data_IF_813547422820
#
_entry.id   IF_813547422820
#
_cell.length_a   1.000
_cell.length_b   1.000
_cell.length_c   1.000
_cell.angle_alpha   90.00
_cell.angle_beta   90.00
_cell.angle_gamma   90.00
#
_symmetry.space_group_name_H-M   'P 1'
#
loop_
_entity.id
_entity.type
_entity.pdbx_description
1 polymer ?
#
# COMPACT_ATOMS: atom_id res chain seq x y z
N UNK A 1 -28.32 -33.49 -53.24
CA UNK A 1 -27.00 -32.28 -52.51
C UNK A 1 -27.97 -31.68 -51.39
N UNK A 2 -27.33 -32.36 -50.17
CA UNK A 2 -27.64 -31.96 -49.05
C UNK A 2 -26.41 -31.34 -48.42
N UNK A 3 -26.18 -30.34 -48.20
CA UNK A 3 -25.14 -29.27 -47.04
C UNK A 3 -25.94 -27.99 -46.73
N UNK A 4 -26.94 -28.33 -45.79
CA UNK A 4 -26.80 -27.01 -44.43
C UNK A 4 -27.29 -28.06 -43.27
N UNK A 5 -26.63 -28.49 -42.48
CA UNK A 5 -26.65 -28.63 -40.88
C UNK A 5 -26.01 -27.93 -39.61
N UNK A 6 -24.57 -27.61 -40.41
CA UNK A 6 -23.30 -27.11 -39.92
C UNK A 6 -23.74 -25.76 -39.24
N UNK A 7 -24.27 -24.86 -39.70
CA UNK A 7 -24.15 -23.14 -39.40
C UNK A 7 -24.74 -22.85 -38.31
N UNK A 8 -25.94 -24.25 -37.78
CA UNK A 8 -26.53 -23.66 -36.68
C UNK A 8 -25.72 -24.36 -35.45
N UNK A 9 -24.94 -25.18 -35.09
CA UNK A 9 -24.45 -25.89 -34.27
C UNK A 9 -23.32 -24.94 -33.87
N UNK A 10 -22.47 -23.57 -34.75
CA UNK A 10 -21.43 -22.83 -34.63
C UNK A 10 -21.99 -21.53 -33.94
N UNK A 11 -23.14 -21.07 -34.18
CA UNK A 11 -23.92 -19.66 -33.26
C UNK A 11 -24.15 -19.98 -31.76
N UNK A 12 -24.84 -21.16 -31.46
CA UNK A 12 -24.80 -21.47 -30.27
C UNK A 12 -23.79 -21.39 -28.88
N UNK A 13 -22.14 -22.02 -29.77
CA UNK A 13 -20.83 -21.89 -28.73
C UNK A 13 -20.57 -20.39 -28.73
N UNK A 14 -21.01 -19.25 -29.23
CA UNK A 14 -20.62 -17.82 -28.69
C UNK A 14 -21.31 -17.31 -27.97
N UNK A 15 -22.79 -17.77 -26.97
CA UNK A 15 -23.23 -17.54 -26.07
C UNK A 15 -22.81 -17.46 -24.31
N UNK A 16 -21.60 -18.40 -24.75
CA UNK A 16 -21.37 -18.84 -23.03
C UNK A 16 -20.10 -18.36 -22.87
N UNK A 17 -19.63 -16.46 -22.69
CA UNK A 17 -18.74 -16.71 -22.04
C UNK A 17 -18.88 -14.61 -21.84
N UNK A 18 -19.44 -15.22 -20.99
CA UNK A 18 -20.05 -13.48 -20.10
C UNK A 18 -20.80 -13.63 -18.71
N UNK A 19 -19.63 -14.42 -17.82
CA UNK A 19 -19.71 -14.43 -16.70
C UNK A 19 -18.62 -13.75 -15.73
N UNK A 20 -18.14 -12.43 -16.40
CA UNK A 20 -17.54 -11.77 -15.82
C UNK A 20 -18.48 -11.38 -14.24
N UNK A 21 -18.64 -11.70 -13.30
CA UNK A 21 -19.04 -11.27 -11.83
C UNK A 21 -19.19 -9.91 -12.10
N UNK A 22 -20.29 -9.18 -12.51
CA UNK A 22 -20.37 -7.51 -12.04
C UNK A 22 -20.75 -7.47 -10.71
N UNK A 23 -19.70 -8.27 -9.88
CA UNK A 23 -19.20 -7.56 -8.28
C UNK A 23 -19.44 -6.02 -8.00
N UNK A 24 -20.81 -5.34 -7.51
CA UNK A 24 -20.69 -3.90 -7.22
C UNK A 24 -19.64 -3.32 -7.12
N UNK A 25 -18.83 -2.43 -7.44
CA UNK A 25 -17.52 -1.63 -7.07
C UNK A 25 -18.00 -0.84 -6.16
N UNK A 26 -17.80 -0.56 -4.83
CA UNK A 26 -18.20 0.43 -4.17
C UNK A 26 -17.90 1.57 -4.24
N UNK A 27 -18.94 2.66 -3.33
CA UNK A 27 -18.63 4.17 -3.73
C UNK A 27 -17.04 4.48 -3.00
N UNK A 28 -16.04 5.30 -3.63
CA UNK A 28 -14.87 5.76 -2.71
C UNK A 28 -15.28 7.12 -2.98
N UNK A 29 -15.09 7.82 -1.82
CA UNK A 29 -15.25 8.76 -1.19
C UNK A 29 -13.83 10.17 -1.49
N UNK A 30 -14.31 11.17 -2.42
CA UNK A 30 -13.36 11.92 -3.32
C UNK A 30 -12.32 12.05 -1.90
N UNK A 31 -10.95 12.56 -2.75
CA UNK A 31 -9.90 12.58 -2.21
C UNK A 31 -10.30 14.09 -1.14
N UNK A 32 -9.60 14.72 -0.06
CA UNK A 32 -9.21 15.69 0.76
C UNK A 32 -8.46 16.67 -0.05
N UNK A 33 -8.87 17.50 -0.16
CA UNK A 33 -7.61 18.54 -0.84
C UNK A 33 -6.53 18.56 0.38
N UNK A 34 -5.26 18.69 -0.13
CA UNK A 34 -4.24 18.78 1.20
C UNK A 34 -4.25 19.73 2.00
N UNK A 35 -4.61 20.77 1.83
CA UNK A 35 -4.87 22.06 2.56
C UNK A 35 -5.81 21.23 3.86
N UNK A 36 -6.65 20.67 3.63
CA UNK A 36 -7.31 20.09 4.55
C UNK A 36 -6.77 18.71 5.30
N UNK A 37 -6.13 18.01 4.65
CA UNK A 37 -5.12 17.24 5.63
C UNK A 37 -3.93 17.69 6.08
N UNK A 38 -3.38 18.65 5.79
CA UNK A 38 -2.16 19.21 6.58
C UNK A 38 -3.04 20.36 7.78
N UNK A 39 -3.54 20.69 7.52
CA UNK A 39 -4.42 21.06 8.88
C UNK A 39 -4.61 20.07 9.83
N UNK A 40 -4.84 19.16 9.63
CA UNK A 40 -4.74 17.94 10.71
C UNK A 40 -3.77 17.37 11.31
N UNK A 41 -2.66 17.78 10.34
CA UNK A 41 -1.10 17.05 10.87
C UNK A 41 -1.04 15.61 9.97
N UNK A 42 -1.89 15.59 8.80
CA UNK A 42 -1.70 14.51 7.99
C UNK A 42 -1.12 14.51 6.86
N UNK A 43 -0.38 14.03 6.02
CA UNK A 43 0.38 14.07 4.81
C UNK A 43 0.14 13.02 3.59
N UNK A 44 -0.28 13.35 2.85
CA UNK A 44 -0.90 12.07 1.49
C UNK A 44 0.87 12.07 0.55
N UNK A 45 0.38 11.16 -0.19
CA UNK A 45 1.48 10.89 -0.84
C UNK A 45 1.82 11.67 -2.13
N UNK A 46 0.62 12.02 -2.65
CA UNK A 46 0.21 12.61 -3.63
C UNK A 46 -1.48 13.59 -3.57
N UNK A 47 -2.05 14.14 -4.15
CA UNK A 47 -3.00 15.01 -4.50
C UNK A 47 -4.49 13.76 -4.34
N UNK A 48 -4.03 13.10 -5.29
CA UNK A 48 -4.16 12.05 -6.25
C UNK A 48 -4.37 10.79 -5.61
N UNK A 49 -4.13 10.47 -4.32
CA UNK A 49 -3.34 9.99 -3.65
C UNK A 49 -4.67 8.01 -4.06
N UNK A 50 -5.92 8.28 -4.23
CA UNK A 50 -6.87 7.25 -4.28
C UNK A 50 -6.85 6.85 -6.42
N UNK A 51 -6.22 7.49 -7.13
CA UNK A 51 -6.58 6.70 -8.37
C UNK A 51 -6.29 5.52 -8.81
N UNK A 52 -4.78 5.05 -8.08
CA UNK A 52 -4.61 3.85 -7.51
C UNK A 52 -5.27 2.60 -7.55
N UNK A 53 -6.56 2.86 -6.87
CA UNK A 53 -7.54 2.31 -6.48
C UNK A 53 -8.42 1.35 -7.20
N UNK A 54 -8.40 -0.13 -7.01
CA UNK A 54 -8.20 -1.24 -5.84
C UNK A 54 -6.71 -1.60 -6.44
N UNK A 55 -5.80 -1.60 -6.94
CA UNK A 55 -4.67 -1.86 -7.38
C UNK A 55 -3.18 -1.65 -6.02
N UNK A 56 -3.78 -0.40 -5.86
CA UNK A 56 -2.97 0.22 -4.37
C UNK A 56 -3.80 1.52 -3.73
N UNK A 57 -3.57 0.82 -2.47
CA UNK A 57 -4.29 2.13 -1.44
C UNK A 57 -3.16 2.86 -0.36
N UNK A 58 -2.36 3.63 -1.21
CA UNK A 58 -1.24 4.65 -0.29
C UNK A 58 -2.19 4.73 1.27
N UNK A 59 -1.53 4.08 2.32
CA UNK A 59 -1.79 5.17 3.62
C UNK A 59 -1.11 6.32 3.73
N UNK A 60 -2.04 7.09 4.53
CA UNK A 60 -1.41 8.67 5.07
C UNK A 60 -0.87 8.70 6.01
N UNK A 61 0.70 9.48 6.04
CA UNK A 61 1.18 9.53 7.50
C UNK A 61 0.52 10.87 8.21
N UNK A 62 0.91 10.24 9.40
CA UNK A 62 0.43 11.26 10.62
C UNK A 62 2.11 12.44 11.21
N UNK A 63 2.44 13.38 11.11
CA UNK A 63 3.09 14.22 11.34
C UNK A 63 3.22 14.92 12.16
N UNK A 64 2.40 14.24 13.63
CA UNK A 64 2.30 14.58 14.84
C UNK A 64 3.45 15.29 15.46
N UNK A 65 4.31 15.07 15.19
CA UNK A 65 6.21 14.71 15.68
C UNK A 65 6.78 15.50 14.61
N UNK A 66 6.54 16.47 13.43
CA UNK A 66 6.94 17.39 13.03
C UNK A 66 8.38 16.58 11.97
N UNK A 67 8.08 15.03 12.13
CA UNK A 67 9.18 14.13 11.61
C UNK A 67 9.30 14.08 9.99
N UNK A 68 8.56 14.71 9.37
CA UNK A 68 8.09 14.58 7.45
C UNK A 68 9.20 15.62 7.35
N UNK A 69 9.75 15.34 6.07
CA UNK A 69 10.48 15.96 5.32
C UNK A 69 10.03 16.63 4.33
N UNK A 70 9.70 15.26 3.20
CA UNK A 70 8.92 15.32 1.55
C UNK A 70 8.34 14.22 0.95
N UNK A 71 7.97 14.04 0.16
CA UNK A 71 8.09 13.11 -0.65
C UNK A 71 8.70 12.93 -1.60
N UNK A 72 9.54 11.23 -1.33
CA UNK A 72 10.40 11.22 -2.46
C UNK A 72 9.84 9.84 -3.24
N UNK A 73 9.31 10.06 -4.47
CA UNK A 73 8.62 9.40 -5.36
C UNK A 73 7.46 8.42 -4.62
N UNK A 74 8.01 7.71 -4.28
CA UNK A 74 6.29 6.82 -3.55
C UNK A 74 6.87 6.55 -2.25
N UNK A 75 7.49 6.89 -1.39
CA UNK A 75 8.07 7.28 0.01
C UNK A 75 7.76 8.77 0.85
N UNK A 76 7.54 8.18 1.84
CA UNK A 76 7.58 9.49 2.91
C UNK A 76 8.89 9.72 3.36
N UNK A 77 9.82 10.88 2.84
CA UNK A 77 11.01 11.15 3.96
C UNK A 77 11.06 11.51 5.20
N UNK A 78 11.05 10.98 6.00
CA UNK A 78 10.84 11.20 7.51
C UNK A 78 12.42 11.20 8.10
N UNK A 79 12.53 12.10 9.26
CA UNK A 79 13.65 12.24 10.13
C UNK A 79 13.75 11.03 10.92
N UNK A 80 14.56 10.68 11.43
CA UNK A 80 14.98 9.15 12.25
C UNK A 80 16.75 9.63 13.11
N UNK A 81 16.09 9.80 14.14
CA UNK A 81 17.21 10.72 15.07
C UNK A 81 18.00 12.16 14.32
N UNK A 82 19.00 12.06 14.95
CA UNK A 82 19.17 13.64 14.72
C UNK A 82 20.15 13.81 13.34
N UNK A 83 20.51 12.96 12.85
CA UNK A 83 21.40 12.63 11.65
C UNK A 83 21.34 11.84 10.88
N UNK A 84 19.92 11.28 10.28
CA UNK A 84 19.49 10.34 9.62
C UNK A 84 17.95 10.77 9.75
N UNK A 85 17.78 10.00 7.78
CA UNK A 85 16.13 9.91 7.26
C UNK A 85 16.11 8.40 6.83
N UNK A 86 14.80 8.23 6.63
CA UNK A 86 14.09 7.12 6.33
C UNK A 86 13.00 7.37 5.83
N UNK A 87 13.08 6.26 4.55
CA UNK A 87 12.22 6.29 3.36
C UNK A 87 11.09 5.42 3.74
N UNK A 88 9.88 5.68 3.45
CA UNK A 88 8.86 4.26 4.40
C UNK A 88 8.15 4.90 3.72
N UNK A 89 7.31 3.66 2.88
CA UNK A 89 6.04 3.27 1.71
C UNK A 89 5.18 2.71 2.19
N UNK A 90 4.26 2.97 2.83
CA UNK A 90 3.31 2.21 3.76
C UNK A 90 1.58 1.80 2.69
N UNK A 91 1.15 0.97 2.45
CA UNK A 91 0.10 0.58 1.87
C UNK A 91 -0.58 -0.82 1.86
N UNK A 92 -1.41 -1.00 0.95
CA UNK A 92 -1.94 -2.10 0.37
C UNK A 92 -1.11 -2.22 -1.27
N UNK A 93 -1.24 -3.16 -1.73
CA UNK A 93 -0.81 -3.67 -3.15
C UNK A 93 -1.93 -5.14 -3.26
N UNK A 94 -2.63 -4.98 -4.45
CA UNK A 94 -3.07 -6.16 -4.87
C UNK A 94 -2.07 -6.68 -5.73
N UNK A 95 -0.62 -6.51 -6.00
CA UNK A 95 -0.16 -7.22 -6.86
C UNK A 95 1.74 -6.48 -6.08
N UNK A 96 2.48 -6.84 -5.50
CA UNK A 96 3.69 -6.37 -4.86
C UNK A 96 4.91 -7.87 -5.00
N UNK A 97 5.01 -7.77 -6.41
CA UNK A 97 6.13 -8.82 -6.90
C UNK A 97 5.79 -10.24 -6.99
N UNK A 98 5.77 -11.27 -5.50
CA UNK A 98 4.93 -12.43 -5.54
C UNK A 98 3.95 -12.29 -4.52
N UNK A 99 4.33 -11.07 -3.66
CA UNK A 99 2.77 -10.74 -2.65
C UNK A 99 1.99 -10.25 -2.81
N UNK A 100 0.77 -10.98 -2.97
CA UNK A 100 -0.89 -10.75 -3.30
C UNK A 100 -1.60 -10.53 -2.26
N UNK A 101 -2.74 -9.24 -2.60
CA UNK A 101 -3.74 -8.53 -1.96
C UNK A 101 -2.98 -8.46 -0.10
N UNK A 102 -2.04 -7.93 -0.22
CA UNK A 102 -0.77 -7.65 0.97
C UNK A 102 -0.52 -6.43 1.35
N UNK A 103 -0.76 -5.93 2.90
CA UNK A 103 -0.40 -4.61 3.32
C UNK A 103 1.00 -4.85 3.53
N UNK A 104 2.05 -3.84 2.90
CA UNK A 104 3.27 -3.72 2.38
C UNK A 104 3.51 -2.60 3.25
N UNK A 105 5.16 -2.26 4.21
CA UNK A 105 5.73 -1.28 4.41
C UNK A 105 6.87 -1.92 3.84
N UNK A 106 7.23 -1.17 2.63
CA UNK A 106 8.89 -1.11 2.42
C UNK A 106 9.28 -0.05 2.88
N UNK A 107 10.64 -0.25 3.88
CA UNK A 107 11.54 0.66 4.37
C UNK A 107 12.22 1.20 3.75
N UNK A 108 13.30 2.19 3.61
CA UNK A 108 14.88 2.20 2.53
C UNK A 108 15.58 3.36 3.43
N UNK A 109 16.70 2.93 3.39
CA UNK A 109 17.72 3.83 4.35
C UNK A 109 17.78 5.23 2.87
N UNK A 110 17.66 6.77 3.41
CA UNK A 110 17.47 7.59 2.35
C UNK A 110 19.03 8.02 2.41
N UNK A 111 19.16 8.33 1.51
CA UNK A 111 20.56 8.70 0.47
C UNK A 111 21.73 9.57 2.01
N UNK A 112 20.83 10.32 3.11
CA UNK A 112 21.57 11.31 3.87
C UNK A 112 21.60 10.25 5.11
N UNK A 113 21.74 9.05 5.27
CA UNK A 113 21.79 8.36 6.45
C UNK A 113 22.88 7.71 6.33
N UNK A 114 23.23 7.74 7.79
CA UNK A 114 24.36 6.86 8.02
C UNK A 114 24.32 5.66 9.08
N UNK A 115 22.79 5.03 9.26
CA UNK A 115 22.93 3.90 10.06
C UNK A 115 22.56 3.03 9.09
N UNK A 116 23.10 2.00 9.25
CA UNK A 116 22.33 0.57 8.41
C UNK A 116 20.75 0.00 9.20
N UNK A 117 20.07 0.61 8.25
CA UNK A 117 18.64 -0.11 8.43
C UNK A 117 18.39 -1.15 8.87
N UNK A 118 19.15 -2.43 8.28
CA UNK A 118 18.70 -3.85 8.13
C UNK A 118 19.45 -4.25 9.53
N UNK A 119 19.94 -3.37 10.75
CA UNK A 119 20.90 -3.91 12.13
C UNK A 119 20.02 -3.30 13.04
N UNK A 120 19.01 -2.14 12.58
CA UNK A 120 17.76 -1.35 13.59
C UNK A 120 17.15 -2.53 13.73
N UNK A 121 16.28 -2.79 14.99
CA UNK A 121 15.17 -3.44 15.60
C UNK A 121 14.18 -2.09 15.04
N UNK A 122 13.32 -3.49 14.02
CA UNK A 122 12.46 -2.70 13.12
C UNK A 122 11.34 -3.59 13.39
N UNK A 123 9.46 -2.94 14.02
CA UNK A 123 8.29 -3.38 14.02
C UNK A 123 7.25 -2.82 13.25
N UNK A 124 6.66 -3.66 12.34
CA UNK A 124 4.96 -3.52 12.02
C UNK A 124 3.83 -3.56 12.59
N UNK A 125 2.88 -3.32 12.86
CA UNK A 125 1.71 -4.04 13.65
C UNK A 125 0.50 -3.08 12.79
N UNK A 126 -0.94 -3.29 12.52
CA UNK A 126 -2.07 -3.00 12.02
C UNK A 126 -2.71 -3.20 13.07
N UNK A 127 -3.27 -1.95 13.34
CA UNK A 127 -4.19 -2.15 14.34
C UNK A 127 -5.85 -3.25 14.15
N UNK A 128 -5.75 -3.66 12.86
CA UNK A 128 -6.55 -4.79 12.50
C UNK A 128 -5.91 -5.62 12.12
N UNK A 129 -4.82 -6.06 11.50
CA UNK A 129 -4.54 -7.03 11.40
C UNK A 129 -3.23 -7.49 12.26
N UNK A 130 -2.74 -7.32 13.09
CA UNK A 130 -1.67 -7.35 13.63
C UNK A 130 -0.01 -7.07 13.41
N UNK A 131 0.65 -8.04 13.81
CA UNK A 131 2.08 -7.63 13.41
C UNK A 131 2.08 -8.26 11.89
N UNK A 132 3.47 -7.49 11.54
CA UNK A 132 3.76 -7.96 10.29
C UNK A 132 5.21 -8.86 10.13
N UNK A 133 5.11 -9.55 9.46
CA UNK A 133 6.26 -10.81 9.17
C UNK A 133 7.20 -9.70 8.17
N UNK A 134 8.63 -9.87 8.57
CA UNK A 134 9.95 -9.27 7.82
C UNK A 134 9.79 -10.32 7.21
N UNK A 135 10.22 -10.27 5.35
CA UNK A 135 10.15 -10.88 4.11
C UNK A 135 11.23 -10.67 3.31
N UNK A 136 11.58 -11.49 2.96
CA UNK A 136 12.89 -11.01 1.62
C UNK A 136 12.78 -10.26 0.65
N UNK A 137 13.50 -9.19 0.59
CA UNK A 137 13.54 -8.67 -0.53
C UNK A 137 13.18 -9.30 -1.96
N UNK A 138 12.57 -8.11 -3.14
CA UNK A 138 12.23 -8.57 -4.40
C UNK A 138 12.97 -7.76 -5.51
N UNK A 139 13.90 -8.45 -6.33
CA UNK A 139 14.72 -7.67 -7.40
C UNK A 139 15.85 -7.87 -7.13
N UNK A 140 16.54 -6.65 -7.35
CA UNK A 140 17.59 -6.60 -7.91
C UNK A 140 18.69 -6.41 -6.76
N UNK A 141 19.41 -7.77 -5.83
CA UNK A 141 20.20 -7.64 -4.95
C UNK A 141 21.09 -6.72 -4.80
N UNK A 142 21.82 -6.19 -5.76
CA UNK A 142 22.82 -4.66 -5.79
C UNK A 142 22.14 -3.96 -5.16
N UNK A 143 20.89 -3.68 -5.92
CA UNK A 143 20.34 -2.34 -5.37
C UNK A 143 19.78 -2.42 -3.98
N UNK A 144 19.10 -3.47 -3.71
CA UNK A 144 18.84 -4.12 -2.05
C UNK A 144 19.83 -4.12 -1.25
N UNK A 145 20.91 -4.39 -1.68
CA UNK A 145 21.67 -4.24 -0.48
C UNK A 145 22.48 -2.55 -0.90
N UNK A 146 22.72 -1.53 -1.88
CA UNK A 146 22.73 -0.48 -1.67
C UNK A 146 21.66 0.33 -0.99
N UNK A 147 20.82 -0.40 -1.27
CA UNK A 147 19.85 1.13 -0.82
C UNK A 147 19.04 0.48 0.78
N UNK A 148 20.00 -0.29 1.36
CA UNK A 148 19.03 -1.17 2.74
C UNK A 148 18.06 -1.57 2.96
N UNK A 149 16.88 -1.77 2.33
CA UNK A 149 16.03 -2.35 1.61
C UNK A 149 15.14 -2.74 3.09
N UNK A 150 14.18 -3.02 3.99
CA UNK A 150 13.74 -3.97 4.46
C UNK A 150 12.00 -3.63 4.24
N UNK A 151 11.06 -5.00 3.90
CA UNK A 151 10.35 -5.67 3.77
C UNK A 151 9.47 -5.89 4.91
N UNK A 152 8.46 -5.26 5.29
CA UNK A 152 7.42 -6.02 5.83
C UNK A 152 6.17 -6.50 5.13
N UNK A 153 5.49 -7.64 5.18
CA UNK A 153 4.36 -7.93 4.82
C UNK A 153 3.15 -8.24 5.81
N UNK A 154 1.85 -8.31 5.15
CA UNK A 154 0.74 -8.83 5.83
C UNK A 154 -0.35 -8.84 5.15
N UNK A 155 -0.29 -10.69 4.34
CA UNK A 155 -1.03 -11.04 3.91
C UNK A 155 -2.65 -10.77 4.57
N UNK A 156 -3.48 -10.40 3.34
CA UNK A 156 -5.47 -10.36 3.59
C UNK A 156 -6.15 -11.07 2.82
N UNK A 157 -6.77 -11.94 3.79
CA UNK A 157 -7.61 -12.56 3.45
C UNK A 157 -8.75 -12.26 2.34
N UNK A 158 -8.91 -11.56 1.02
CA UNK A 158 -10.18 -10.84 0.54
C UNK A 158 -10.63 -11.86 -0.49
N UNK A 159 -12.04 -11.73 -0.26
CA UNK A 159 -12.93 -12.31 -1.23
C UNK A 159 -13.16 -12.14 -2.41
N UNK A 160 -12.45 -10.94 -2.54
CA UNK A 160 -12.64 -10.20 -3.98
C UNK A 160 -11.66 -8.71 -4.10
N UNK A 161 -11.29 -8.22 -4.97
CA UNK A 161 -10.81 -7.41 -5.10
C UNK A 161 -10.90 -5.80 -4.42
N UNK A 162 -12.42 -6.04 -3.96
CA UNK A 162 -13.04 -4.50 -3.75
C UNK A 162 -13.41 -4.45 -2.18
N UNK A 163 -13.11 -5.62 -1.39
CA UNK A 163 -13.35 -6.35 -0.11
C UNK A 163 -11.98 -5.30 0.49
N UNK A 164 -11.21 -5.12 -0.37
CA UNK A 164 -10.00 -4.09 0.87
C UNK A 164 -10.35 -3.39 1.42
N UNK A 165 -11.23 -2.24 1.03
CA UNK A 165 -11.65 -1.08 1.70
C UNK A 165 -12.03 -1.32 2.96
N UNK A 166 -13.13 -2.86 3.30
CA UNK A 166 -13.86 -2.73 4.54
C UNK A 166 -12.29 -3.61 5.42
N UNK A 167 -11.80 -4.12 4.87
CA UNK A 167 -10.79 -4.75 6.01
C UNK A 167 -9.87 -3.89 6.12
N UNK A 168 -9.58 -2.45 5.30
CA UNK A 168 -8.76 -1.93 6.28
C UNK A 168 -9.30 -0.54 6.67
N UNK A 169 -10.88 -0.55 6.55
CA UNK A 169 -11.33 1.06 7.26
C UNK A 169 -10.71 1.01 8.48
N UNK A 170 -10.86 2.05 8.89
CA UNK A 170 -10.57 2.71 10.41
C UNK A 170 -9.23 2.04 10.53
N UNK A 171 -8.15 0.97 9.46
CA UNK A 171 -6.90 1.00 10.67
C UNK A 171 -5.61 1.75 10.45
N UNK A 172 -5.00 1.59 11.22
CA UNK A 172 -3.81 2.16 11.46
C UNK A 172 -2.76 1.39 11.50
N UNK A 173 -1.60 1.63 10.37
CA UNK A 173 -0.29 1.30 10.78
C UNK A 173 0.64 1.89 11.43
N UNK A 174 1.36 1.17 12.28
CA UNK A 174 2.35 1.57 13.01
C UNK A 174 3.61 0.97 13.04
N UNK A 175 4.51 1.96 12.19
CA UNK A 175 6.05 1.58 12.12
C UNK A 175 6.86 1.54 13.28
N UNK A 176 7.49 1.21 13.93
CA UNK A 176 7.99 1.56 15.19
C UNK A 176 9.83 0.81 14.42
N UNK A 177 10.53 1.97 14.90
CA UNK A 177 12.16 1.88 14.13
C UNK A 177 13.07 2.65 15.55
N UNK A 178 13.42 1.81 16.31
CA UNK A 178 14.06 2.13 17.45
C UNK A 178 13.95 2.43 18.33
N UNK A 179 12.74 2.31 18.48
CA UNK A 179 11.71 3.30 19.37
C UNK A 179 10.81 4.30 19.21
N UNK A 180 11.55 4.43 18.23
CA UNK A 180 10.44 5.76 17.24
C UNK A 180 9.74 5.32 16.59
N UNK A 181 8.11 6.12 16.77
CA UNK A 181 6.94 5.49 15.96
C UNK A 181 6.39 6.68 14.89
N UNK A 182 6.14 5.73 13.99
CA UNK A 182 5.38 6.63 12.78
C UNK A 182 4.00 6.31 12.41
N UNK A 183 3.20 6.96 12.34
CA UNK A 183 1.90 6.47 12.40
C UNK A 183 1.45 6.47 10.78
N UNK A 184 0.46 5.96 10.20
CA UNK A 184 -0.07 5.53 9.20
C UNK A 184 -1.72 5.26 9.25
N UNK A 185 -2.41 6.63 8.70
CA UNK A 185 -3.59 5.98 8.72
C UNK A 185 -4.33 5.45 7.13
N UNK A 186 -5.18 4.79 6.99
CA UNK A 186 -6.03 4.18 6.29
C UNK A 186 -6.40 5.23 4.50
N UNK A 187 -6.40 4.94 3.73
CA UNK A 187 -6.14 6.41 3.22
C UNK A 187 -8.32 7.26 2.86
N UNK A 188 -8.78 5.62 3.37
CA UNK A 188 -10.81 6.06 3.93
C UNK A 188 -10.79 6.95 4.56
N UNK A 189 -10.33 7.43 5.82
CA UNK A 189 -10.42 8.49 7.01
C UNK A 189 -11.52 9.37 6.62
N UNK A 190 -12.24 9.49 7.75
CA UNK A 190 -13.18 10.50 8.45
C UNK A 190 -12.36 11.67 8.99
N UNK A 191 -12.79 13.34 8.36
CA UNK A 191 -12.01 14.14 9.37
C UNK A 191 -13.07 15.04 9.92
N UNK A 192 -13.09 15.42 11.51
CA UNK A 192 -14.26 15.49 12.08
C UNK A 192 -14.06 16.99 11.67
#
# INVERSE_FOLDING_TARGET
MRRVPYLLFMLLLAASCSSTSKLPRPEIQPEFLSSNLNANGIVAISPDYKQSYFRRLPYLFVNESETFNEIQGDFYNVKFNVDSNLNIMPGFWSDYGTYQNSLIVLIVMSGTSTLPIKDIPISVVSSKHGVFEREKLIGNNQINEAQQRVLFVKKLALTNRFDVLNKINDDVLIVKIDGQLYKFLNPEIKLD
#
